data_IF_826738151872
#
_entry.id   IF_826738151872
#
_cell.length_a   1.000
_cell.length_b   1.000
_cell.length_c   1.000
_cell.angle_alpha   90.00
_cell.angle_beta   90.00
_cell.angle_gamma   90.00
#
_symmetry.space_group_name_H-M   'P 1'
#
loop_
_entity.id
_entity.type
_entity.pdbx_description
1 polymer ?
#
# COMPACT_ATOMS: atom_id res chain seq x y z
N UNK A 1 -4.30 22.71 -0.37
CA UNK A 1 -4.05 22.98 1.28
C UNK A 1 -3.24 21.76 1.26
N UNK A 2 -2.30 21.31 2.60
CA UNK A 2 -1.51 20.53 2.03
C UNK A 2 -2.01 18.87 3.21
N UNK A 3 -1.47 18.34 2.92
CA UNK A 3 -2.09 16.99 3.82
C UNK A 3 -1.21 15.95 4.09
N UNK A 4 -1.49 14.44 5.16
CA UNK A 4 -0.86 13.13 5.40
C UNK A 4 -1.84 12.29 4.79
N UNK A 5 -1.41 11.50 4.82
CA UNK A 5 -2.31 10.79 4.40
C UNK A 5 -1.76 8.88 5.86
N UNK A 6 -2.55 8.57 5.53
CA UNK A 6 -2.78 6.99 7.05
C UNK A 6 -3.27 6.06 6.62
N UNK A 7 -3.34 4.79 6.23
CA UNK A 7 -3.29 3.21 6.42
C UNK A 7 -4.11 3.43 7.51
N UNK A 8 -5.63 2.64 6.89
CA UNK A 8 -6.08 1.90 8.48
C UNK A 8 -6.50 0.88 8.05
N UNK A 9 -5.50 -0.39 8.38
CA UNK A 9 -5.32 -2.08 8.28
C UNK A 9 -6.71 -2.16 8.63
N UNK A 10 -7.53 -2.40 9.49
CA UNK A 10 -8.55 -3.42 10.37
C UNK A 10 -9.79 -2.42 9.14
N UNK A 11 -9.33 -1.28 8.84
CA UNK A 11 -11.04 -0.59 7.99
C UNK A 11 -10.70 -1.17 6.43
N UNK A 12 -9.47 -1.23 6.20
CA UNK A 12 -9.12 -1.75 4.88
C UNK A 12 -8.79 -0.25 4.15
N UNK A 13 -8.73 0.61 4.34
CA UNK A 13 -8.39 1.53 4.08
C UNK A 13 -7.85 2.96 4.39
N UNK A 14 -7.62 3.68 3.21
CA UNK A 14 -6.24 4.76 3.38
C UNK A 14 -7.12 6.30 3.43
N UNK A 15 -6.96 7.09 4.60
CA UNK A 15 -7.21 8.56 4.89
C UNK A 15 -6.63 9.39 4.41
N UNK A 16 -7.17 10.40 4.06
CA UNK A 16 -6.52 11.85 3.91
C UNK A 16 -6.95 12.92 5.17
N UNK A 17 -5.83 13.48 5.62
CA UNK A 17 -5.84 14.36 6.61
C UNK A 17 -5.23 15.78 6.49
N UNK A 18 -5.78 16.86 6.15
CA UNK A 18 -5.88 18.14 5.81
C UNK A 18 -4.91 18.76 7.02
N UNK A 19 -3.79 19.20 6.75
CA UNK A 19 -2.98 20.09 7.78
C UNK A 19 -2.73 21.44 7.05
N UNK A 20 -3.52 21.83 6.04
CA UNK A 20 -3.67 23.59 5.82
C UNK A 20 -4.67 23.51 4.48
N UNK A 21 -5.17 24.82 4.49
CA UNK A 21 -6.52 24.94 3.51
C UNK A 21 -7.56 25.04 4.17
N UNK A 22 -8.63 25.52 3.04
CA UNK A 22 -10.04 25.49 3.92
C UNK A 22 -10.51 24.07 4.43
N UNK A 23 -10.29 22.79 4.40
CA UNK A 23 -10.18 21.78 5.00
C UNK A 23 -9.53 21.44 6.13
N UNK A 24 -8.51 22.51 6.57
CA UNK A 24 -7.41 22.05 7.51
C UNK A 24 -8.14 21.56 8.89
N UNK A 25 -7.18 20.70 9.81
CA UNK A 25 -7.79 19.83 10.59
C UNK A 25 -9.39 18.87 10.91
N UNK A 26 -9.94 18.50 9.15
CA UNK A 26 -10.57 17.52 9.12
C UNK A 26 -10.01 16.02 8.04
N UNK A 27 -10.14 15.23 8.39
CA UNK A 27 -9.79 13.76 7.48
C UNK A 27 -11.13 13.31 6.92
N UNK A 28 -11.01 12.77 5.51
CA UNK A 28 -11.53 12.25 4.54
C UNK A 28 -10.94 10.73 3.83
N UNK A 29 -11.91 10.42 3.86
CA UNK A 29 -11.26 9.01 3.33
C UNK A 29 -11.09 9.33 1.78
N UNK A 30 -9.74 8.64 1.36
CA UNK A 30 -8.94 8.98 0.32
C UNK A 30 -9.34 7.73 -0.83
N UNK A 31 -9.38 6.18 -0.48
CA UNK A 31 -9.90 5.22 -0.93
C UNK A 31 -9.93 4.13 -0.16
N UNK A 32 -10.82 2.95 -0.21
CA UNK A 32 -10.73 2.14 -0.11
C UNK A 32 -10.40 1.09 -1.03
N UNK A 33 -9.44 0.45 0.13
CA UNK A 33 -8.67 -0.88 -0.51
C UNK A 33 -9.41 -2.27 -0.58
N UNK A 34 -8.99 -3.27 -1.66
CA UNK A 34 -9.65 -4.76 -1.45
C UNK A 34 -9.02 -5.71 -0.75
N UNK A 35 -8.00 -5.18 0.29
CA UNK A 35 -7.52 -5.74 1.11
C UNK A 35 -6.73 -4.84 2.37
N UNK A 36 -5.71 -5.23 2.90
CA UNK A 36 -5.72 -4.70 4.54
C UNK A 36 -4.37 -3.55 4.16
N UNK A 37 -4.31 -2.46 4.10
CA UNK A 37 -2.98 -1.38 3.91
C UNK A 37 -2.31 -1.77 5.19
N UNK A 38 -0.85 -1.88 5.21
CA UNK A 38 0.08 -1.23 6.29
C UNK A 38 1.24 -0.29 5.64
N UNK A 39 2.10 -0.25 5.70
CA UNK A 39 3.12 0.94 5.29
C UNK A 39 2.70 1.53 4.40
N UNK A 40 2.76 2.96 3.97
CA UNK A 40 2.75 3.94 2.83
C UNK A 40 3.89 4.85 2.69
N UNK A 41 4.36 5.14 1.44
CA UNK A 41 5.58 5.66 0.93
C UNK A 41 5.23 6.56 0.28
N UNK A 42 5.55 7.43 0.08
CA UNK A 42 5.78 8.68 -0.98
C UNK A 42 6.95 8.83 -2.08
N UNK A 43 6.47 8.89 -3.15
CA UNK A 43 7.25 8.89 -4.70
C UNK A 43 7.94 10.14 -4.85
N UNK A 44 9.02 10.00 -5.79
CA UNK A 44 9.42 11.54 -5.98
C UNK A 44 8.19 12.24 -6.83
N UNK A 45 7.52 11.68 -7.79
CA UNK A 45 6.16 12.25 -8.70
C UNK A 45 4.85 13.04 -7.26
N UNK A 46 4.91 12.57 -5.93
CA UNK A 46 4.57 12.73 -5.09
C UNK A 46 3.00 11.64 -5.15
N UNK A 47 2.85 10.61 -5.88
CA UNK A 47 2.21 9.46 -5.35
C UNK A 47 2.37 8.76 -4.24
N UNK A 48 1.73 7.94 -4.23
CA UNK A 48 1.89 7.13 -3.01
C UNK A 48 2.07 5.33 -3.61
N UNK A 49 2.92 4.41 -2.68
CA UNK A 49 3.12 3.17 -2.51
C UNK A 49 2.62 2.94 -1.14
N UNK A 50 1.39 1.89 -1.30
CA UNK A 50 1.01 0.99 -0.22
C UNK A 50 1.17 -0.42 -0.17
N UNK A 51 1.65 -1.15 0.39
CA UNK A 51 1.81 -2.49 0.68
C UNK A 51 -0.02 -3.16 1.58
N UNK A 52 -0.03 -4.13 0.69
CA UNK A 52 -1.69 -4.58 0.80
C UNK A 52 -1.45 -5.73 1.12
N UNK A 53 -2.25 -6.65 1.80
CA UNK A 53 -2.78 -8.19 2.14
C UNK A 53 -3.93 -7.89 1.85
N UNK A 54 -3.96 -8.86 0.86
CA UNK A 54 -5.58 -9.88 0.41
C UNK A 54 -5.66 -10.85 1.15
N UNK A 55 -6.65 -11.00 1.90
CA UNK A 55 -7.24 -12.69 2.22
C UNK A 55 -7.62 -13.31 1.15
N UNK A 56 -7.83 -13.85 0.10
CA UNK A 56 -8.13 -14.77 -0.64
C UNK A 56 -8.80 -15.90 0.29
N UNK A 57 -10.51 -16.19 0.19
CA UNK A 57 -10.61 -17.24 0.80
C UNK A 57 -10.96 -18.20 -0.53
N UNK A 58 -10.15 -19.07 -0.39
CA UNK A 58 -9.79 -20.92 -1.36
C UNK A 58 -9.74 -22.02 -0.82
N UNK A 59 -10.39 -22.76 -1.15
CA UNK A 59 -10.47 -24.23 -0.09
C UNK A 59 -9.08 -24.73 -1.05
N UNK A 60 -8.31 -25.59 0.03
CA UNK A 60 -8.59 -25.58 1.57
C UNK A 60 -8.19 -24.46 2.73
N UNK A 61 -7.47 -23.83 2.45
CA UNK A 61 -7.18 -22.81 3.54
C UNK A 61 -7.09 -21.37 2.82
N UNK A 62 -7.38 -20.01 3.43
CA UNK A 62 -7.16 -18.98 3.22
C UNK A 62 -5.77 -18.86 2.34
N UNK A 63 -5.60 -17.85 1.46
CA UNK A 63 -4.44 -17.45 1.20
C UNK A 63 -4.31 -16.23 0.97
N UNK A 64 -3.26 -15.47 1.68
CA UNK A 64 -2.48 -14.13 1.73
C UNK A 64 -1.84 -13.41 -0.07
N UNK A 65 -2.42 -12.92 -0.36
CA UNK A 65 -1.43 -12.20 -1.57
C UNK A 65 -1.32 -11.04 -1.04
N UNK A 66 -0.30 -10.68 -1.41
CA UNK A 66 0.59 -9.65 -0.95
C UNK A 66 0.66 -8.91 -2.63
N UNK A 67 0.18 -7.58 -2.27
CA UNK A 67 0.37 -6.72 -4.10
C UNK A 67 0.99 -5.00 -2.90
N UNK A 68 1.79 -4.71 -3.76
CA UNK A 68 1.77 -3.29 -3.83
C UNK A 68 1.20 -2.38 -4.95
N UNK A 69 0.49 -1.51 -4.04
CA UNK A 69 -0.58 -0.62 -4.41
C UNK A 69 0.06 1.03 -5.26
N UNK A 70 0.58 1.53 -5.72
CA UNK A 70 0.75 3.15 -6.47
C UNK A 70 -0.93 4.02 -6.73
N UNK A 71 -1.27 4.53 -5.84
CA UNK A 71 -2.21 5.94 -5.90
C UNK A 71 -1.96 6.68 -5.88
N UNK A 72 -2.68 7.51 -6.18
CA UNK A 72 -2.27 9.21 -6.46
C UNK A 72 -3.14 9.79 -5.07
N UNK A 73 -2.63 11.28 -5.08
CA UNK A 73 -3.56 12.37 -4.19
C UNK A 73 -4.94 12.59 -4.15
N UNK A 74 -5.58 11.80 -5.37
CA UNK A 74 -6.79 11.88 -5.65
C UNK A 74 -7.59 10.39 -5.28
N UNK A 75 -6.80 9.39 -4.96
CA UNK A 75 -7.49 8.33 -4.65
C UNK A 75 -7.70 7.21 -5.83
N UNK A 76 -7.03 7.54 -6.97
CA UNK A 76 -7.11 6.37 -7.80
C UNK A 76 -5.79 5.78 -7.86
N UNK A 77 -5.90 4.70 -8.06
CA UNK A 77 -5.19 3.37 -8.44
C UNK A 77 -4.33 3.79 -9.78
N UNK A 78 -2.92 3.90 -9.47
CA UNK A 78 -1.88 4.16 -10.78
C UNK A 78 -1.11 2.72 -11.21
N UNK A 79 -1.14 1.96 -10.40
CA UNK A 79 -0.21 0.72 -10.70
C UNK A 79 -0.52 -0.31 -9.40
N UNK A 80 -0.50 -1.59 -9.88
CA UNK A 80 -0.61 -2.68 -9.18
C UNK A 80 0.22 -3.75 -9.51
N UNK A 81 1.51 -4.05 -8.15
CA UNK A 81 2.13 -5.14 -8.68
C UNK A 81 2.21 -6.41 -7.76
N UNK A 82 1.54 -7.18 -8.49
CA UNK A 82 1.49 -8.46 -7.75
C UNK A 82 2.61 -9.26 -7.03
N UNK A 83 2.67 -9.63 -5.82
CA UNK A 83 3.73 -10.37 -5.47
C UNK A 83 3.88 -11.99 -4.76
N UNK A 84 2.49 -12.19 -5.47
CA UNK A 84 1.81 -13.53 -4.81
C UNK A 84 2.76 -14.95 -4.87
N UNK A 85 3.73 -14.86 -6.36
CA UNK A 85 4.68 -15.84 -6.81
C UNK A 85 5.76 -15.55 -5.59
N UNK A 86 6.40 -14.44 -5.42
CA UNK A 86 7.70 -14.16 -4.84
C UNK A 86 7.77 -14.31 -3.42
N UNK A 87 6.24 -14.09 -2.76
CA UNK A 87 6.11 -14.32 -1.30
C UNK A 87 5.42 -15.46 -0.70
N UNK A 88 4.80 -16.41 -1.72
CA UNK A 88 4.04 -17.44 -1.48
C UNK A 88 2.75 -17.57 -0.31
N UNK A 89 2.41 -16.56 0.08
CA UNK A 89 1.40 -16.82 1.07
C UNK A 89 1.42 -15.86 1.78
N UNK A 90 2.91 -15.23 2.11
CA UNK A 90 3.16 -14.17 2.97
C UNK A 90 2.84 -13.12 2.65
N UNK A 91 2.57 -12.51 3.82
CA UNK A 91 2.28 -10.66 3.70
C UNK A 91 3.79 -9.90 4.05
N UNK A 92 3.23 -8.72 3.36
CA UNK A 92 4.19 -7.48 3.20
C UNK A 92 3.87 -6.38 4.03
N UNK A 93 4.75 -5.79 4.48
CA UNK A 93 4.84 -4.90 5.48
C UNK A 93 5.44 -3.20 4.37
N UNK A 94 5.79 -3.42 3.65
CA UNK A 94 6.26 -2.15 2.95
C UNK A 94 6.44 -2.40 1.49
N UNK A 95 6.28 -1.28 0.68
CA UNK A 95 6.73 -1.30 -1.03
C UNK A 95 7.32 0.27 -0.56
N UNK A 96 8.70 0.42 -1.13
CA UNK A 96 9.26 1.63 -1.81
C UNK A 96 9.79 1.94 -2.80
N UNK A 97 8.89 2.97 -3.32
CA UNK A 97 10.39 3.28 -4.81
C UNK A 97 11.31 3.53 -4.26
N UNK A 98 12.33 3.55 -4.91
CA UNK A 98 13.85 4.37 -4.86
C UNK A 98 14.53 3.52 -6.46
N UNK A 99 15.45 4.76 -6.60
CA UNK A 99 16.55 4.63 -7.66
C UNK A 99 15.73 3.47 -9.21
N UNK A 100 14.36 3.54 -9.10
CA UNK A 100 13.90 2.50 -10.18
C UNK A 100 13.66 1.43 -9.99
N UNK A 101 13.62 1.17 -8.62
CA UNK A 101 13.26 -0.23 -8.35
C UNK A 101 12.83 -0.12 -7.16
N UNK A 102 11.42 -1.19 -6.68
CA UNK A 102 10.54 -1.09 -5.63
C UNK A 102 11.41 -2.19 -5.21
N UNK A 103 11.36 -1.51 -3.53
CA UNK A 103 12.22 -2.57 -2.38
C UNK A 103 10.83 -2.39 -1.36
N UNK A 104 10.50 -4.11 -1.10
CA UNK A 104 9.70 -4.77 -0.55
C UNK A 104 10.34 -5.17 0.77
N UNK A 105 9.60 -4.56 1.86
CA UNK A 105 10.21 -5.10 3.19
C UNK A 105 8.90 -6.12 3.72
N UNK A 106 8.81 -7.21 4.30
CA UNK A 106 8.38 -8.13 5.22
C UNK A 106 8.46 -8.71 6.35
N UNK A 107 7.97 -8.68 7.34
CA UNK A 107 8.12 -9.81 8.41
C UNK A 107 8.69 -11.23 8.37
N UNK A 108 7.71 -11.57 7.62
CA UNK A 108 7.62 -13.23 7.65
C UNK A 108 8.72 -14.01 6.00
N UNK A 109 9.00 -12.89 5.55
CA UNK A 109 10.35 -13.27 4.24
C UNK A 109 11.84 -12.89 4.96
N UNK A 110 12.56 -14.22 4.79
CA UNK A 110 14.08 -13.89 5.42
C UNK A 110 15.10 -13.21 4.23
N UNK A 111 14.58 -12.68 3.49
CA UNK A 111 15.00 -11.95 2.28
C UNK A 111 14.43 -10.33 2.47
N UNK A 112 15.10 -9.35 1.91
CA UNK A 112 15.08 -8.08 1.10
C UNK A 112 14.32 -8.47 -0.54
N UNK A 113 13.08 -8.07 -0.74
CA UNK A 113 12.43 -7.64 -2.35
C UNK A 113 13.12 -6.85 -2.95
N UNK A 114 14.08 -6.73 -3.89
CA UNK A 114 14.15 -5.55 -5.27
C UNK A 114 13.39 -6.31 -6.28
N UNK A 115 12.74 -5.30 -6.71
CA UNK A 115 11.95 -5.44 -8.16
C UNK A 115 12.28 -4.59 -9.20
N UNK A 116 13.02 -4.86 -10.13
CA UNK A 116 13.12 -3.59 -11.09
C UNK A 116 12.20 -3.75 -12.17
N UNK A 117 11.73 -2.86 -13.18
CA UNK A 117 11.18 -3.27 -14.18
C UNK A 117 12.11 -3.32 -15.62
#
# INVERSE_FOLDING_TARGET
GTFVVVTEFIAGRVRRFWLKGPKANSAEILINLGGNPDNIKRTVLGDFWVAVSIQKQQPPTPITVAIGQRINGFGIVLETVTLAAQYNGKSISEVQENGGALYIGSLSANFVGVYRN
#
